data_IF_190995900213
#
_entry.id   IF_190995900213
#
_cell.length_a   1.000
_cell.length_b   1.000
_cell.length_c   1.000
_cell.angle_alpha   90.00
_cell.angle_beta   90.00
_cell.angle_gamma   90.00
#
_symmetry.space_group_name_H-M   'P 1'
#
loop_
_entity.id
_entity.type
_entity.pdbx_description
1 polymer ?
#
# COMPACT_ATOMS: atom_id res chain seq x y z
N UNK A 1 10.70 -17.59 7.20
CA UNK A 1 11.17 -16.87 8.47
C UNK A 1 10.00 -15.65 7.98
N UNK A 2 9.73 -15.61 9.85
CA UNK A 2 8.14 -14.42 9.73
C UNK A 2 9.02 -12.91 9.23
N UNK A 3 8.56 -12.10 8.03
CA UNK A 3 8.66 -10.49 8.07
C UNK A 3 8.90 -10.33 9.44
N UNK A 4 9.89 -9.47 9.82
CA UNK A 4 9.99 -8.66 10.47
C UNK A 4 9.02 -7.04 10.63
N UNK A 5 8.19 -7.09 11.46
CA UNK A 5 7.47 -6.04 11.50
C UNK A 5 7.45 -4.40 12.00
N UNK A 6 7.05 -3.71 11.74
CA UNK A 6 7.35 -2.09 12.36
C UNK A 6 5.68 -1.80 12.72
N UNK A 7 5.89 -1.31 14.24
CA UNK A 7 5.00 -1.04 15.07
C UNK A 7 4.29 0.40 14.15
N UNK A 8 3.11 0.90 14.17
CA UNK A 8 2.77 2.48 13.70
C UNK A 8 3.63 3.36 14.43
N UNK A 9 3.78 3.37 15.23
CA UNK A 9 4.93 4.22 16.37
C UNK A 9 6.11 4.15 15.99
N UNK A 10 6.58 2.96 15.58
CA UNK A 10 8.19 2.93 15.07
C UNK A 10 8.55 3.70 13.51
N UNK A 11 6.89 3.32 12.59
CA UNK A 11 7.14 3.69 11.24
C UNK A 11 7.40 5.37 11.40
N UNK A 12 6.76 5.90 12.02
CA UNK A 12 5.94 7.74 12.64
C UNK A 12 7.40 7.87 12.76
N UNK A 13 8.14 7.62 13.22
CA UNK A 13 9.64 7.76 14.03
C UNK A 13 10.78 7.21 13.17
N UNK A 14 10.80 6.41 12.03
CA UNK A 14 11.42 5.87 11.08
C UNK A 14 11.43 6.76 9.83
N UNK A 15 10.28 7.30 9.29
CA UNK A 15 10.07 8.49 8.26
C UNK A 15 10.46 10.10 9.24
N UNK A 16 10.78 10.02 10.27
CA UNK A 16 11.44 10.82 10.60
C UNK A 16 12.62 11.06 10.60
N UNK A 17 13.17 9.95 10.77
CA UNK A 17 14.61 9.41 10.70
C UNK A 17 15.23 10.06 9.28
N UNK A 18 14.44 9.33 7.79
CA UNK A 18 14.56 9.39 6.84
C UNK A 18 14.21 10.63 6.04
N UNK A 19 13.68 12.00 6.45
CA UNK A 19 13.43 12.79 6.64
C UNK A 19 14.20 14.41 7.29
N UNK A 20 14.89 13.32 8.42
CA UNK A 20 16.41 14.10 8.75
C UNK A 20 17.41 13.92 8.27
N UNK A 21 18.20 12.96 9.28
CA UNK A 21 19.32 12.42 9.22
C UNK A 21 19.49 11.39 7.42
N UNK A 22 18.58 11.27 7.22
CA UNK A 22 18.41 10.39 5.91
C UNK A 22 18.25 11.59 4.78
N UNK A 23 18.18 12.78 5.07
CA UNK A 23 18.30 14.35 3.92
C UNK A 23 17.08 14.22 3.16
N UNK A 24 16.07 13.01 2.82
CA UNK A 24 15.03 13.08 1.84
C UNK A 24 13.80 14.16 2.61
N UNK A 25 13.59 14.99 1.13
CA UNK A 25 12.14 15.27 1.92
C UNK A 25 11.14 14.45 1.09
N UNK A 26 9.85 15.10 1.73
CA UNK A 26 8.78 14.07 1.22
C UNK A 26 8.22 13.84 0.29
N UNK A 27 8.53 14.70 -0.64
CA UNK A 27 8.02 14.44 -2.13
C UNK A 27 9.03 13.41 -2.80
N UNK A 28 10.49 13.33 -2.00
CA UNK A 28 11.00 12.31 -2.87
C UNK A 28 10.42 11.05 -2.08
N UNK A 29 10.34 10.84 -0.96
CA UNK A 29 9.87 9.68 -0.06
C UNK A 29 8.35 9.08 -0.93
N UNK A 30 7.59 10.08 -1.17
CA UNK A 30 6.40 10.00 -1.78
C UNK A 30 6.92 9.28 -3.37
N UNK A 31 7.72 9.60 -3.95
CA UNK A 31 7.64 9.18 -5.23
C UNK A 31 8.40 8.45 -5.83
N UNK A 32 9.35 7.72 -4.55
CA UNK A 32 9.67 6.57 -4.68
C UNK A 32 9.05 5.48 -4.19
N UNK A 33 7.98 5.70 -3.08
CA UNK A 33 7.23 4.77 -2.76
C UNK A 33 5.76 4.77 -4.16
N UNK A 34 5.26 5.49 -4.71
CA UNK A 34 4.35 5.45 -5.79
C UNK A 34 5.02 4.89 -6.73
N UNK A 35 6.51 4.79 -7.03
CA UNK A 35 7.30 4.17 -8.19
C UNK A 35 7.19 2.83 -7.71
N UNK A 36 7.34 2.04 -6.34
CA UNK A 36 7.34 1.42 -5.95
C UNK A 36 5.79 0.63 -6.35
N UNK A 37 5.01 0.74 -5.54
CA UNK A 37 3.93 0.53 -5.98
C UNK A 37 3.33 0.41 -7.29
N UNK A 38 3.52 1.59 -8.14
CA UNK A 38 2.96 1.33 -9.53
C UNK A 38 4.05 -0.15 -10.60
N UNK A 39 5.54 -0.34 -9.59
CA UNK A 39 5.97 -1.51 -10.06
C UNK A 39 5.30 -2.97 -9.71
N UNK A 40 4.24 -2.90 -8.56
CA UNK A 40 3.88 -3.75 -8.07
C UNK A 40 2.66 -4.23 -8.56
N UNK A 41 1.69 -2.99 -9.22
CA UNK A 41 0.37 -3.01 -9.47
C UNK A 41 1.29 -3.41 -11.00
N UNK A 42 2.15 -3.18 -11.45
CA UNK A 42 2.22 -4.14 -13.01
C UNK A 42 2.27 -5.38 -13.18
N UNK A 43 3.44 -5.92 -11.65
CA UNK A 43 3.11 -7.17 -11.68
C UNK A 43 1.81 -8.06 -11.70
N UNK A 44 0.87 -7.46 -10.60
CA UNK A 44 -0.46 -8.19 -10.43
C UNK A 44 -1.54 -7.84 -11.65
N UNK A 45 -1.39 -6.88 -11.96
CA UNK A 45 -2.11 -6.29 -13.23
C UNK A 45 -1.38 -5.69 -14.55
N UNK A 46 -0.95 -6.54 -15.81
CA UNK A 46 -0.34 -6.26 -16.65
C UNK A 46 -1.31 -5.64 -17.86
N UNK A 47 -0.29 -4.81 -18.11
CA UNK A 47 -1.02 -4.43 -19.78
C UNK A 47 -2.06 -5.16 -20.68
N UNK A 48 -1.67 -6.53 -20.63
CA UNK A 48 -2.12 -7.27 -21.17
C UNK A 48 -2.99 -8.43 -20.37
N UNK A 49 -3.97 -7.64 -19.53
CA UNK A 49 -5.58 -8.37 -18.86
C UNK A 49 -6.57 -6.97 -18.65
N UNK A 50 -6.59 -6.49 -19.42
CA UNK A 50 -7.39 -5.05 -18.78
C UNK A 50 -6.15 -3.79 -19.13
N UNK A 51 -6.78 -2.96 -18.55
CA UNK A 51 -6.48 -1.52 -18.81
C UNK A 51 -6.72 -0.06 -18.09
N UNK A 52 -8.31 -0.56 -17.61
CA UNK A 52 -8.39 0.83 -16.70
C UNK A 52 -8.30 0.70 -15.22
N UNK A 53 -7.27 1.13 -14.39
CA UNK A 53 -7.27 0.95 -12.98
C UNK A 53 -8.01 2.68 -12.11
N UNK A 54 -8.46 2.02 -11.08
CA UNK A 54 -9.39 3.27 -10.04
C UNK A 54 -7.90 3.42 -9.12
N UNK A 55 -7.81 4.63 -8.91
CA UNK A 55 -6.97 4.99 -7.36
C UNK A 55 -7.83 6.06 -6.72
N UNK A 56 -7.98 5.11 -6.07
CA UNK A 56 -8.69 5.66 -4.40
C UNK A 56 -7.69 6.51 -3.47
N UNK A 57 -7.65 7.71 -3.68
CA UNK A 57 -6.68 8.77 -2.71
C UNK A 57 -7.33 8.96 -1.58
N UNK A 58 -6.78 8.81 -0.55
CA UNK A 58 -6.75 9.35 1.09
C UNK A 58 -6.43 10.62 1.10
N UNK A 59 -6.93 11.69 1.79
CA UNK A 59 -6.82 13.13 2.37
C UNK A 59 -4.89 13.02 3.01
N UNK A 60 -4.41 12.44 3.32
CA UNK A 60 -3.26 12.28 4.19
C UNK A 60 -2.11 11.39 2.81
N UNK A 61 -0.92 11.20 3.17
CA UNK A 61 0.53 10.44 2.82
C UNK A 61 -0.20 9.39 2.00
N UNK A 62 -0.67 8.68 2.73
CA UNK A 62 -1.15 7.16 1.67
C UNK A 62 -1.63 7.76 0.39
N UNK A 63 -2.56 8.78 0.36
CA UNK A 63 -3.13 9.46 -0.81
C UNK A 63 -2.54 9.84 -1.65
N UNK A 64 -1.33 10.85 -0.86
CA UNK A 64 -0.24 11.27 -1.69
C UNK A 64 0.88 10.52 -2.76
N UNK A 65 0.85 9.07 -2.14
CA UNK A 65 1.55 8.05 -2.66
C UNK A 65 0.61 7.88 -3.87
N UNK A 66 -0.51 7.28 -3.34
CA UNK A 66 -1.53 7.31 -4.97
C UNK A 66 -1.88 8.27 -5.69
N UNK A 67 -1.81 9.44 -5.53
CA UNK A 67 -1.31 10.21 -6.55
C UNK A 67 -0.08 10.49 -7.30
N UNK A 68 1.27 9.97 -6.80
CA UNK A 68 2.52 9.45 -7.69
C UNK A 68 2.49 8.23 -7.97
N UNK A 69 2.07 7.22 -7.57
CA UNK A 69 1.48 6.07 -8.72
C UNK A 69 0.66 6.31 -9.55
N UNK A 70 -0.07 7.61 -9.55
CA UNK A 70 -1.35 7.50 -10.75
C UNK A 70 -0.31 8.15 -11.70
N UNK A 71 0.53 9.81 -11.31
CA UNK A 71 1.46 10.04 -12.25
C UNK A 71 1.92 8.98 -12.98
N UNK A 72 2.94 8.33 -12.40
CA UNK A 72 3.74 6.99 -12.93
C UNK A 72 3.10 6.07 -14.01
N UNK A 73 1.98 5.64 -13.90
CA UNK A 73 0.99 4.94 -14.67
C UNK A 73 0.77 5.47 -15.67
N UNK A 74 0.02 7.36 -15.65
CA UNK A 74 -0.42 7.88 -16.80
C UNK A 74 1.02 8.23 -17.34
N UNK A 75 1.87 8.40 -17.14
CA UNK A 75 3.22 8.46 -18.03
C UNK A 75 3.76 6.75 -18.94
N UNK A 76 3.42 5.99 -18.21
CA UNK A 76 3.86 4.73 -19.05
C UNK A 76 2.45 4.89 -19.59
N UNK A 77 0.94 5.58 -20.19
CA UNK A 77 0.29 5.48 -20.79
C UNK A 77 -1.10 4.14 -20.67
N UNK A 78 -0.82 4.26 -19.17
CA UNK A 78 -1.84 3.34 -18.06
C UNK A 78 -3.19 3.79 -18.36
N UNK A 79 -4.56 3.58 -19.19
CA UNK A 79 -6.12 3.92 -18.81
C UNK A 79 -6.09 4.02 -16.88
N UNK A 80 -7.02 4.94 -17.03
CA UNK A 80 -7.96 5.02 -15.73
C UNK A 80 -9.64 5.52 -15.78
N UNK A 81 -9.93 5.18 -15.34
CA UNK A 81 -11.83 5.39 -14.80
C UNK A 81 -11.48 6.48 -13.96
N UNK A 82 -12.27 7.90 -14.50
CA UNK A 82 -12.20 8.97 -13.72
C UNK A 82 -13.06 9.18 -13.00
N UNK A 83 -14.43 8.43 -12.85
CA UNK A 83 -15.37 8.54 -12.06
C UNK A 83 -15.81 7.24 -11.53
N UNK A 84 -15.84 7.51 -9.84
CA UNK A 84 -15.76 6.35 -9.12
C UNK A 84 -17.29 5.55 -9.39
N UNK A 85 -18.16 6.26 -9.32
CA UNK A 85 -19.78 5.20 -9.60
C UNK A 85 -19.58 4.72 -10.96
N UNK A 86 -19.43 4.81 -12.30
CA UNK A 86 -18.54 4.08 -13.45
C UNK A 86 -17.46 3.02 -12.85
N UNK A 87 -16.38 3.82 -12.10
CA UNK A 87 -15.37 2.77 -11.85
C UNK A 87 -15.49 1.30 -11.40
N UNK A 88 -16.81 0.96 -10.66
CA UNK A 88 -16.56 -0.32 -10.22
C UNK A 88 -17.49 -1.16 -10.88
N UNK A 89 -17.66 -0.65 -12.15
CA UNK A 89 -17.77 -1.24 -13.64
C UNK A 89 -17.12 -1.72 -14.54
N UNK A 90 -16.41 -0.56 -14.73
CA UNK A 90 -15.78 -0.23 -16.11
C UNK A 90 -14.08 -0.46 -15.50
N UNK A 91 -13.41 -0.52 -14.34
CA UNK A 91 -12.12 -0.80 -14.12
C UNK A 91 -12.10 -2.35 -14.27
N UNK A 92 -10.33 -2.65 -13.81
CA UNK A 92 -10.14 -3.75 -14.62
C UNK A 92 -9.44 -4.11 -12.99
N UNK A 93 -9.05 -3.19 -11.87
CA UNK A 93 -8.10 -3.31 -10.54
C UNK A 93 -7.95 -2.01 -10.05
N UNK A 94 -8.59 -2.58 -8.53
CA UNK A 94 -8.85 -1.11 -8.08
C UNK A 94 -7.30 -0.70 -7.05
N UNK A 95 -6.71 0.40 -6.66
CA UNK A 95 -6.32 0.81 -6.20
C UNK A 95 -6.49 1.55 -4.59
N UNK A 96 -6.23 0.65 -3.84
CA UNK A 96 -6.74 1.07 -2.13
C UNK A 96 -5.40 2.25 -1.49
N UNK A 97 -5.84 3.56 -1.94
CA UNK A 97 -4.40 4.60 -1.52
C UNK A 97 -5.27 5.45 -0.17
N UNK A 98 -6.17 4.75 0.51
CA UNK A 98 -6.98 5.73 1.71
C UNK A 98 -6.62 6.32 2.75
N UNK A 99 -6.52 5.15 3.28
CA UNK A 99 -5.53 5.16 4.77
C UNK A 99 -4.16 4.59 4.80
N UNK A 100 -3.07 4.78 5.33
CA UNK A 100 -1.54 4.39 5.93
C UNK A 100 -1.45 4.34 6.44
N UNK A 101 -0.72 3.78 7.52
CA UNK A 101 0.04 3.37 8.85
C UNK A 101 -0.24 4.36 9.73
N UNK A 102 -0.33 5.43 9.38
CA UNK A 102 -0.72 6.82 10.77
C UNK A 102 -1.62 7.05 10.61
N UNK A 103 -3.17 6.51 9.92
CA UNK A 103 -4.51 6.47 10.14
C UNK A 103 -4.78 5.87 11.60
N UNK A 104 -5.57 6.46 12.38
CA UNK A 104 -6.15 6.13 13.61
C UNK A 104 -7.32 6.22 13.55
N UNK A 105 -8.42 5.60 14.63
CA UNK A 105 -10.12 6.09 14.73
C UNK A 105 -10.47 5.31 13.93
N UNK A 106 -11.88 6.46 13.95
CA UNK A 106 -13.02 6.00 13.34
C UNK A 106 -12.93 6.89 11.56
N UNK A 107 -13.59 5.61 10.41
CA UNK A 107 -13.60 6.44 9.66
C UNK A 107 -14.88 6.84 8.97
N UNK A 108 -14.84 8.36 9.03
CA UNK A 108 -15.44 9.00 8.92
C UNK A 108 -15.87 9.65 7.02
N UNK A 109 -17.00 10.05 7.16
CA UNK A 109 -17.49 10.45 5.54
C UNK A 109 -16.55 11.28 4.30
N UNK A 110 -16.04 11.07 3.41
CA UNK A 110 -17.20 10.03 2.63
C UNK A 110 -16.56 8.81 2.33
N UNK A 111 -15.47 8.26 3.41
CA UNK A 111 -14.61 6.92 3.29
C UNK A 111 -15.44 6.09 3.81
N UNK A 112 -16.21 5.82 4.42
CA UNK A 112 -17.57 4.46 4.54
C UNK A 112 -17.58 3.83 3.41
N UNK A 113 -18.35 4.64 2.45
CA UNK A 113 -19.20 4.30 1.24
C UNK A 113 -18.34 3.63 0.03
N UNK A 114 -16.64 4.47 0.48
CA UNK A 114 -16.28 3.84 -0.68
C UNK A 114 -15.32 2.62 -0.34
N UNK A 115 -14.99 2.29 1.39
CA UNK A 115 -14.46 1.02 1.55
C UNK A 115 -15.43 -0.14 1.47
N UNK A 116 -16.93 0.25 1.43
CA UNK A 116 -17.92 -0.42 1.28
C UNK A 116 -17.99 -1.31 -0.41
N UNK A 117 -17.89 -0.28 -1.23
CA UNK A 117 -17.81 -0.46 -2.27
C UNK A 117 -16.50 -1.09 -3.03
N UNK A 118 -15.23 -1.35 -1.80
CA UNK A 118 -14.13 -1.79 -2.48
C UNK A 118 -14.30 -3.46 -1.83
N UNK A 119 -14.57 -3.66 -0.66
CA UNK A 119 -15.31 -4.80 0.01
C UNK A 119 -16.37 -5.26 -0.86
N UNK A 120 -17.18 -4.94 -1.74
CA UNK A 120 -18.05 -5.83 -2.14
C UNK A 120 -18.34 -5.79 -3.47
N UNK A 121 -17.04 -4.82 -4.10
CA UNK A 121 -16.51 -5.44 -5.83
C UNK A 121 -15.80 -6.85 -5.93
N UNK A 122 -15.94 -7.53 -7.07
CA UNK A 122 -15.84 -8.16 -7.54
C UNK A 122 -13.87 -8.27 -8.38
N UNK A 123 -13.68 -7.30 -8.22
CA UNK A 123 -11.74 -6.96 -8.99
C UNK A 123 -10.77 -6.91 -7.87
N UNK A 124 -10.23 -7.24 -8.10
CA UNK A 124 -8.85 -6.92 -7.97
C UNK A 124 -8.37 -6.03 -6.57
N UNK A 125 -8.57 -6.06 -5.60
CA UNK A 125 -8.15 -4.72 -5.15
C UNK A 125 -6.55 -4.89 -4.54
N UNK A 126 -5.79 -3.59 -4.90
CA UNK A 126 -4.52 -3.60 -3.94
C UNK A 126 -4.31 -2.28 -3.38
N UNK A 127 -3.49 -2.47 -1.81
CA UNK A 127 -3.53 -1.57 -1.14
C UNK A 127 -2.41 -0.89 -1.07
N UNK A 128 -2.28 0.39 -0.94
CA UNK A 128 -0.84 1.05 -0.41
C UNK A 128 -0.91 1.00 0.93
N UNK A 129 0.28 0.56 1.85
CA UNK A 129 0.55 0.25 2.76
C UNK A 129 -0.08 -0.57 4.00
N UNK A 130 -1.17 -0.29 4.08
CA UNK A 130 -2.06 -0.98 5.09
C UNK A 130 -3.37 -0.77 4.26
N UNK A 131 -4.27 -2.57 4.37
CA UNK A 131 -5.61 -2.20 3.51
C UNK A 131 -6.57 -1.13 4.68
N UNK A 132 -7.01 -0.25 3.69
CA UNK A 132 -8.07 0.75 4.63
C UNK A 132 -8.64 0.54 5.48
N UNK A 133 -9.02 0.83 6.52
CA UNK A 133 -10.03 0.93 7.88
C UNK A 133 -9.02 -0.70 8.78
N UNK A 134 -8.14 -1.05 8.19
CA UNK A 134 -7.51 -2.25 9.28
C UNK A 134 -6.37 -1.44 10.25
N UNK A 135 -6.28 -1.99 11.41
CA UNK A 135 -5.49 -1.87 12.36
C UNK A 135 -4.57 -2.15 11.97
N UNK A 136 -3.31 -1.19 12.15
CA UNK A 136 -2.08 -1.72 12.08
C UNK A 136 -1.45 -2.79 12.66
N UNK A 137 -2.18 -2.62 14.03
CA UNK A 137 -1.83 -3.66 15.46
C UNK A 137 -2.58 -4.97 15.61
N UNK A 138 -3.82 -4.94 14.96
CA UNK A 138 -4.78 -5.95 15.54
C UNK A 138 -5.09 -6.68 13.81
N UNK A 139 -4.73 -6.10 12.65
CA UNK A 139 -5.48 -6.36 12.06
C UNK A 139 -7.00 -5.84 11.21
N UNK A 140 -7.60 -6.46 10.08
CA UNK A 140 -8.93 -6.33 10.29
C UNK A 140 -10.22 -5.96 11.13
N UNK A 141 -10.85 -4.82 11.21
CA UNK A 141 -11.89 -4.69 11.97
C UNK A 141 -13.12 -5.59 12.18
N UNK A 142 -13.77 -6.11 13.15
CA UNK A 142 -14.73 -6.76 13.87
C UNK A 142 -16.25 -6.40 12.98
N UNK A 143 -16.00 -4.80 12.85
CA UNK A 143 -17.15 -3.94 12.80
C UNK A 143 -17.42 -3.07 12.00
N UNK A 144 -18.31 -2.27 11.35
CA UNK A 144 -18.30 -1.22 10.56
C UNK A 144 -17.52 -1.08 9.06
N UNK A 145 -17.05 -0.46 7.87
CA UNK A 145 -17.39 -0.70 6.94
C UNK A 145 -16.55 -1.18 6.18
N UNK A 146 -15.14 -1.45 6.79
CA UNK A 146 -14.26 -2.31 6.81
C UNK A 146 -14.73 -3.88 7.05
N UNK A 147 -15.35 -4.03 8.01
CA UNK A 147 -15.66 -5.54 8.11
C UNK A 147 -15.42 -6.51 7.15
N UNK A 148 -14.83 -7.60 7.02
CA UNK A 148 -14.76 -8.71 5.95
C UNK A 148 -14.41 -7.81 4.37
N UNK A 149 -13.26 -6.81 4.60
CA UNK A 149 -12.98 -6.13 3.55
C UNK A 149 -11.03 -6.57 3.56
N UNK A 150 -11.05 -7.22 2.63
CA UNK A 150 -9.49 -8.21 2.54
C UNK A 150 -8.91 -7.81 1.03
N UNK A 151 -8.12 -6.91 0.52
CA UNK A 151 -7.31 -7.10 -0.69
C UNK A 151 -6.78 -8.01 -1.06
N UNK A 152 -6.63 -8.18 -2.57
CA UNK A 152 -5.80 -9.57 -3.47
C UNK A 152 -4.59 -8.85 -3.01
N UNK A 153 -4.24 -7.81 -3.21
CA UNK A 153 -2.74 -7.49 -3.18
C UNK A 153 -2.54 -6.43 -1.74
N UNK A 154 -1.14 -6.73 -1.62
CA UNK A 154 -0.61 -5.62 -0.23
C UNK A 154 0.57 -5.03 -0.63
N UNK A 155 0.95 -3.87 -0.75
CA UNK A 155 2.56 -3.50 -0.93
C UNK A 155 2.64 -2.42 0.42
N UNK A 156 3.42 -2.91 0.88
CA UNK A 156 4.00 -2.60 2.12
C UNK A 156 5.11 -1.44 2.10
N UNK A 157 5.22 0.07 2.47
CA UNK A 157 5.90 1.15 2.05
C UNK A 157 7.00 0.74 3.17
N UNK A 158 8.70 0.66 2.74
CA UNK A 158 9.69 0.77 3.89
C UNK A 158 9.61 -0.26 4.19
N UNK A 159 8.98 -0.66 5.60
CA UNK A 159 8.75 -2.14 6.06
C UNK A 159 7.24 -3.02 6.40
N UNK A 160 7.05 -4.59 6.54
CA UNK A 160 5.68 -4.43 6.91
C UNK A 160 5.33 -4.15 8.07
N UNK A 161 3.75 -3.71 8.33
CA UNK A 161 3.40 -3.48 9.39
C UNK A 161 2.75 -4.82 10.14
N UNK A 162 2.57 -4.72 11.47
CA UNK A 162 2.17 -5.85 12.40
C UNK A 162 0.80 -6.66 11.41
N UNK A 163 -0.17 -5.81 10.95
CA UNK A 163 -1.01 -5.99 10.57
C UNK A 163 -1.06 -7.13 9.25
N UNK A 164 0.40 -7.27 8.81
CA UNK A 164 0.25 -8.26 7.95
C UNK A 164 -0.05 -9.98 7.98
N UNK A 165 -0.10 -10.25 9.39
CA UNK A 165 -0.14 -11.38 9.89
C UNK A 165 -1.26 -12.09 9.59
N UNK A 166 -2.76 -10.93 9.32
CA UNK A 166 -4.19 -11.27 8.86
C UNK A 166 -4.06 -11.17 7.59
N UNK A 167 -2.95 -10.67 6.65
CA UNK A 167 -3.45 -10.58 5.31
C UNK A 167 -2.87 -12.04 4.80
N UNK A 168 -3.58 -12.61 3.40
CA UNK A 168 -3.30 -13.99 2.95
C UNK A 168 -3.43 -13.59 1.61
N UNK A 169 -3.21 -12.47 0.89
CA UNK A 169 -2.81 -12.09 -0.67
C UNK A 169 -1.69 -12.17 -0.96
N UNK A 170 -1.36 -11.64 -2.19
CA UNK A 170 -0.09 -11.67 -3.03
C UNK A 170 0.58 -10.43 -2.04
N UNK A 171 1.89 -10.49 -1.28
CA UNK A 171 2.36 -9.11 -0.14
C UNK A 171 3.61 -8.90 -1.08
N UNK A 172 4.02 -7.55 -1.55
CA UNK A 172 5.06 -7.03 -1.49
C UNK A 172 5.83 -5.66 -0.36
N UNK A 173 6.88 -5.97 -0.71
CA UNK A 173 7.75 -4.63 -0.23
C UNK A 173 8.25 -3.47 -0.79
N UNK A 174 8.53 -2.52 -0.74
CA UNK A 174 8.57 -1.40 -1.49
C UNK A 174 9.31 -0.33 -0.84
N UNK A 175 9.73 0.49 -1.21
CA UNK A 175 10.11 1.58 -0.50
C UNK A 175 11.40 1.89 -0.57
N UNK A 176 12.62 1.37 -1.44
CA UNK A 176 13.83 1.12 -1.41
C UNK A 176 14.99 2.12 -1.37
N UNK A 177 14.84 2.41 -0.35
CA UNK A 177 15.59 4.03 0.00
C UNK A 177 16.09 4.01 1.83
N UNK A 178 16.19 3.08 2.54
CA UNK A 178 16.56 2.61 3.77
C UNK A 178 18.08 2.23 3.75
N UNK A 179 18.99 3.45 4.20
CA UNK A 179 19.85 3.30 4.13
C UNK A 179 20.21 1.74 5.42
N UNK A 180 22.18 1.24 4.99
CA UNK A 180 21.71 0.21 6.56
C UNK A 180 21.84 1.19 8.11
N UNK A 181 22.14 2.42 8.01
CA UNK A 181 22.14 2.83 9.60
C UNK A 181 20.82 2.78 10.23
N UNK A 182 19.99 3.45 8.93
CA UNK A 182 18.29 3.18 9.52
C UNK A 182 17.97 2.24 9.69
N UNK A 183 18.47 0.90 8.47
CA UNK A 183 17.67 -0.14 9.09
C UNK A 183 18.24 -0.94 10.17
N UNK A 184 19.88 -0.97 10.90
CA UNK A 184 20.28 -1.24 11.84
C UNK A 184 18.90 -0.57 12.93
N UNK A 185 19.51 0.71 13.31
CA UNK A 185 18.70 1.59 13.98
C UNK A 185 17.58 0.57 13.96
N UNK A 186 16.43 0.81 13.23
CA UNK A 186 15.02 -0.09 13.89
C UNK A 186 14.88 -1.43 13.10
N UNK A 187 16.15 -2.13 13.75
CA UNK A 187 16.11 -3.66 13.52
C UNK A 187 15.45 -3.98 12.48
N UNK A 188 15.41 -3.33 11.21
CA UNK A 188 14.64 -4.16 10.01
C UNK A 188 15.58 -5.08 9.37
N UNK A 189 14.75 -6.36 8.87
CA UNK A 189 15.13 -6.81 7.78
C UNK A 189 14.62 -6.76 6.65
N UNK A 190 15.05 -6.18 5.63
CA UNK A 190 14.57 -5.87 4.46
C UNK A 190 14.96 -6.79 3.78
N UNK A 191 14.36 -7.31 2.43
CA UNK A 191 14.66 -8.37 1.35
C UNK A 191 15.36 -7.77 0.32
N UNK A 192 15.95 -8.70 -0.10
CA UNK A 192 17.21 -8.47 -1.14
C UNK A 192 16.30 -7.65 -2.60
N UNK A 193 16.46 -6.29 -2.59
CA UNK A 193 15.94 -6.01 -4.33
C UNK A 193 16.69 -6.52 -5.48
N UNK A 194 16.16 -6.99 -6.37
CA UNK A 194 17.04 -8.01 -7.84
C UNK A 194 17.23 -6.64 -8.14
N UNK A 195 17.87 -6.79 -9.33
CA UNK A 195 18.74 -5.27 -10.17
C UNK A 195 18.32 -3.90 -9.79
N UNK A 196 17.65 -3.11 -10.71
CA UNK A 196 16.23 -1.94 -10.44
C UNK A 196 15.23 -2.13 -9.79
N UNK A 197 14.91 -3.26 -9.72
CA UNK A 197 13.44 -3.41 -8.76
C UNK A 197 13.31 -2.73 -7.67
N UNK A 198 12.40 -1.78 -7.41
CA UNK A 198 11.46 -1.35 -6.91
C UNK A 198 10.37 -2.08 -5.48
N UNK A 199 10.54 -2.69 -6.04
CA UNK A 199 9.57 -4.12 -5.00
C UNK A 199 10.13 -5.60 -4.86
N UNK A 200 9.69 -6.49 -4.27
CA UNK A 200 9.83 -7.30 -3.82
C UNK A 200 9.16 -8.26 -3.24
N UNK A 201 8.69 -9.30 -4.10
CA UNK A 201 7.10 -10.10 -3.56
C UNK A 201 8.06 -11.19 -2.60
N UNK A 202 7.38 -10.96 -1.78
CA UNK A 202 7.29 -11.96 -0.06
C UNK A 202 6.50 -12.84 -0.14
N UNK A 203 6.80 -14.10 0.34
CA UNK A 203 5.97 -15.26 0.42
C UNK A 203 5.37 -14.70 2.08
N UNK A 204 3.81 -14.87 1.77
CA UNK A 204 2.63 -14.56 3.13
C UNK A 204 3.02 -15.82 4.52
N UNK A 205 3.26 -15.54 5.20
CA UNK A 205 3.50 -15.88 6.92
C UNK A 205 2.40 -16.65 7.35
N UNK A 206 1.00 -16.21 6.79
CA UNK A 206 -0.09 -16.54 7.31
C UNK A 206 -0.52 -18.18 6.99
N UNK A 207 0.68 -18.44 5.61
CA UNK A 207 0.69 -19.93 4.95
C UNK A 207 1.11 -21.17 6.04
N UNK A 208 1.90 -20.77 7.12
CA UNK A 208 3.05 -21.46 8.15
C UNK A 208 2.09 -21.56 9.21
N UNK A 209 1.04 -21.38 9.56
CA UNK A 209 0.56 -21.86 11.00
C UNK A 209 -0.91 -23.17 10.64
#
# INVERSE_FOLDING_TARGET
>A
MALKTLSAKNAAALDKDLMSVGAFSIDQLMELAGLSVSQAVFRVHPLSRGRRILVACGPGNNGGDGLRLATQLRNLGVPFVDDFESAMTEADHVVDAIFGFSFSGEVREPFPAVIKALKETSLPVTSVDAPSSWSIEDGPPVSGPGNGFHPSTLVSLTAPKPLVKWFTGRHFIGGRFVSPDIAKKYNLELPAYEGIDQVVEVENIAIKL
#
